data_IF_388955834410
#
_entry.id   IF_388955834410
#
_cell.length_a   1.000
_cell.length_b   1.000
_cell.length_c   1.000
_cell.angle_alpha   90.00
_cell.angle_beta   90.00
_cell.angle_gamma   90.00
#
_symmetry.space_group_name_H-M   'P 1'
#
loop_
_entity.id
_entity.type
_entity.pdbx_description
1 polymer ?
#
# COMPACT_ATOMS: atom_id res chain seq x y z
N UNK A 1 16.07 -11.75 -39.99
CA UNK A 1 17.59 -11.48 -40.12
C UNK A 1 18.66 -12.64 -39.50
N UNK A 2 18.10 -13.72 -38.90
CA UNK A 2 18.56 -15.29 -38.98
C UNK A 2 18.69 -15.66 -40.13
N UNK A 3 17.64 -15.75 -40.86
CA UNK A 3 17.67 -16.58 -42.36
C UNK A 3 18.54 -15.70 -43.09
N UNK A 4 19.38 -14.65 -43.06
CA UNK A 4 20.56 -14.24 -43.49
C UNK A 4 21.83 -14.85 -43.03
N UNK A 5 22.31 -14.86 -42.24
CA UNK A 5 23.12 -16.08 -41.52
C UNK A 5 23.10 -16.95 -42.23
N UNK A 6 21.77 -17.69 -41.51
CA UNK A 6 21.76 -18.97 -42.49
C UNK A 6 21.97 -19.54 -43.87
N UNK A 7 21.51 -18.24 -44.70
CA UNK A 7 22.25 -18.10 -46.10
C UNK A 7 23.52 -18.04 -46.54
N UNK A 8 24.15 -16.82 -45.57
CA UNK A 8 25.88 -17.07 -45.79
C UNK A 8 26.27 -18.35 -45.40
N UNK A 9 26.10 -19.01 -44.06
CA UNK A 9 26.68 -20.24 -43.71
C UNK A 9 26.44 -21.21 -44.65
N UNK A 10 25.46 -21.10 -45.30
CA UNK A 10 25.13 -22.51 -45.93
C UNK A 10 25.71 -22.42 -47.57
N UNK A 11 25.95 -21.27 -48.02
CA UNK A 11 26.27 -20.91 -49.06
C UNK A 11 27.84 -20.85 -49.04
N UNK A 12 28.36 -20.59 -47.80
CA UNK A 12 29.58 -20.60 -47.27
C UNK A 12 30.69 -21.54 -47.83
N UNK A 13 29.92 -22.86 -47.98
CA UNK A 13 30.71 -24.33 -47.71
C UNK A 13 31.35 -24.16 -49.71
N UNK A 14 30.90 -23.60 -50.71
CA UNK A 14 30.93 -23.36 -52.00
C UNK A 14 32.22 -22.65 -52.25
N UNK A 15 32.94 -22.24 -51.22
CA UNK A 15 33.69 -20.95 -51.64
C UNK A 15 35.06 -21.08 -49.96
N UNK A 16 34.93 -21.77 -49.31
CA UNK A 16 36.00 -22.18 -48.40
C UNK A 16 36.37 -23.76 -48.58
N UNK A 17 35.71 -24.91 -49.10
CA UNK A 17 36.32 -26.16 -49.79
C UNK A 17 38.15 -26.06 -50.36
N UNK A 18 38.07 -24.69 -51.23
CA UNK A 18 39.52 -24.87 -52.07
C UNK A 18 40.57 -24.71 -50.70
N UNK A 19 42.16 -25.40 -50.67
CA UNK A 19 42.94 -25.08 -50.31
C UNK A 19 43.77 -24.11 -50.86
N UNK A 20 43.35 -22.94 -50.57
CA UNK A 20 43.91 -21.72 -51.08
C UNK A 20 43.56 -20.51 -49.66
N UNK A 21 45.01 -19.77 -50.15
CA UNK A 21 44.91 -18.88 -48.86
C UNK A 21 43.96 -18.10 -48.46
N UNK A 22 43.17 -18.11 -49.82
CA UNK A 22 42.33 -17.16 -50.15
C UNK A 22 40.63 -17.50 -48.70
N UNK A 23 41.03 -18.51 -49.04
CA UNK A 23 39.30 -19.58 -48.39
C UNK A 23 39.63 -19.71 -47.39
N UNK A 24 41.27 -20.30 -46.39
CA UNK A 24 41.22 -19.75 -44.96
C UNK A 24 40.83 -18.49 -44.93
N UNK A 25 41.27 -16.94 -44.99
CA UNK A 25 41.15 -16.13 -44.80
C UNK A 25 39.31 -15.89 -44.42
N UNK A 26 39.03 -16.21 -45.80
CA UNK A 26 37.40 -16.36 -45.81
C UNK A 26 36.73 -17.72 -44.95
N UNK A 27 37.34 -18.37 -44.41
CA UNK A 27 36.81 -19.11 -42.86
C UNK A 27 36.96 -18.92 -41.60
N UNK A 28 38.28 -17.66 -41.59
CA UNK A 28 38.53 -17.05 -40.70
C UNK A 28 37.58 -15.51 -40.01
N UNK A 29 36.72 -15.33 -41.71
CA UNK A 29 36.14 -13.53 -41.40
C UNK A 29 34.71 -14.68 -41.17
N UNK A 30 34.49 -15.83 -41.35
CA UNK A 30 33.01 -16.41 -41.14
C UNK A 30 33.06 -16.92 -40.32
N UNK A 31 33.98 -17.25 -39.58
CA UNK A 31 34.12 -17.83 -38.29
C UNK A 31 34.00 -16.34 -37.34
N UNK A 32 34.72 -15.53 -37.74
CA UNK A 32 34.77 -14.15 -36.80
C UNK A 32 33.59 -13.53 -36.82
N UNK A 33 32.37 -13.76 -37.93
CA UNK A 33 31.30 -13.09 -38.13
C UNK A 33 30.05 -14.08 -37.57
N UNK A 34 30.02 -15.61 -37.49
CA UNK A 34 29.46 -16.34 -36.79
C UNK A 34 29.65 -16.04 -35.20
N UNK A 35 30.87 -15.96 -34.45
CA UNK A 35 31.20 -15.50 -32.75
C UNK A 35 30.42 -14.28 -33.11
N UNK A 36 30.46 -13.53 -33.57
CA UNK A 36 30.05 -11.95 -32.94
C UNK A 36 28.19 -12.54 -33.61
N UNK A 37 27.47 -13.61 -33.95
CA UNK A 37 26.58 -13.38 -34.33
C UNK A 37 25.99 -14.00 -33.02
N UNK A 38 26.69 -14.88 -32.55
CA UNK A 38 26.36 -16.04 -31.52
C UNK A 38 26.43 -15.15 -30.31
N UNK A 39 27.36 -13.91 -29.78
CA UNK A 39 27.41 -13.12 -29.27
C UNK A 39 26.15 -12.48 -28.66
N UNK A 40 25.69 -11.69 -30.02
CA UNK A 40 24.14 -11.01 -30.08
C UNK A 40 23.08 -11.62 -29.50
N UNK A 41 23.47 -13.13 -29.99
CA UNK A 41 21.94 -13.96 -29.32
C UNK A 41 22.12 -13.86 -27.98
N UNK A 42 23.13 -14.57 -27.36
CA UNK A 42 23.38 -14.21 -26.15
C UNK A 42 22.93 -12.89 -25.69
N UNK A 43 23.69 -11.99 -26.05
CA UNK A 43 22.87 -10.82 -25.34
C UNK A 43 21.48 -10.73 -25.40
N UNK A 44 20.87 -10.90 -26.16
CA UNK A 44 19.56 -10.77 -26.50
C UNK A 44 18.69 -11.75 -25.57
N UNK A 45 19.10 -13.02 -25.57
CA UNK A 45 18.30 -13.62 -24.40
C UNK A 45 18.67 -13.59 -23.34
N UNK A 46 19.57 -12.75 -22.58
CA UNK A 46 19.88 -12.22 -21.32
C UNK A 46 18.83 -10.38 -21.19
N UNK A 47 19.07 -9.92 -22.26
CA UNK A 47 18.17 -8.83 -22.31
C UNK A 47 16.71 -9.20 -22.06
N UNK A 48 16.23 -10.24 -22.35
CA UNK A 48 15.15 -10.69 -22.94
C UNK A 48 14.11 -10.74 -21.53
N UNK A 49 15.24 -11.48 -20.75
CA UNK A 49 15.33 -12.30 -19.13
C UNK A 49 14.92 -11.47 -18.28
N UNK A 50 16.10 -10.41 -18.28
CA UNK A 50 16.26 -9.00 -17.89
C UNK A 50 14.61 -8.11 -17.96
N UNK A 51 14.20 -8.24 -19.35
CA UNK A 51 13.13 -7.31 -19.27
C UNK A 51 11.95 -7.94 -18.71
N UNK A 52 11.66 -9.27 -18.58
CA UNK A 52 10.70 -10.43 -18.69
C UNK A 52 10.64 -10.29 -16.75
N UNK A 53 11.55 -10.09 -15.85
CA UNK A 53 11.86 -9.87 -14.76
C UNK A 53 11.39 -8.44 -14.19
N UNK A 54 11.72 -7.51 -14.48
CA UNK A 54 11.38 -6.19 -14.54
C UNK A 54 9.96 -6.21 -14.95
N UNK A 55 9.21 -6.50 -16.01
CA UNK A 55 7.89 -6.25 -16.09
C UNK A 55 6.95 -7.29 -14.78
N UNK A 56 7.60 -7.96 -14.59
CA UNK A 56 6.88 -9.24 -13.43
C UNK A 56 6.80 -8.81 -11.65
N UNK A 57 8.19 -7.54 -11.82
CA UNK A 57 8.21 -7.11 -10.71
C UNK A 57 7.64 -5.61 -10.62
N UNK A 58 7.56 -5.32 -11.71
CA UNK A 58 6.28 -3.81 -11.74
C UNK A 58 4.82 -4.18 -11.73
N UNK A 59 4.28 -5.30 -12.42
CA UNK A 59 3.60 -6.06 -12.03
C UNK A 59 2.99 -6.18 -10.23
N UNK A 60 4.32 -6.89 -9.63
CA UNK A 60 3.94 -7.42 -8.20
C UNK A 60 4.15 -5.95 -7.30
N UNK A 61 4.87 -5.28 -7.48
CA UNK A 61 4.93 -3.84 -7.23
C UNK A 61 3.54 -2.95 -7.10
N UNK A 62 2.31 -2.95 -8.47
CA UNK A 62 1.64 -2.45 -8.56
C UNK A 62 0.38 -2.91 -8.01
N UNK A 63 -0.41 -4.61 -8.52
CA UNK A 63 -1.01 -5.35 -7.44
C UNK A 63 -1.06 -5.11 -6.23
N UNK A 64 0.71 -5.47 -5.48
CA UNK A 64 0.75 -4.78 -4.48
C UNK A 64 0.20 -3.55 -3.51
N UNK A 65 0.56 -2.24 -4.19
CA UNK A 65 0.47 -0.65 -3.78
C UNK A 65 -0.75 -0.70 -3.93
N UNK A 66 -1.92 -1.23 -5.50
CA UNK A 66 -2.93 -0.84 -5.42
C UNK A 66 -4.22 -1.57 -3.95
N UNK A 67 -3.60 -3.02 -3.99
CA UNK A 67 -4.02 -3.93 -2.81
C UNK A 67 -3.80 -3.33 -1.19
N UNK A 68 -3.08 -2.61 -0.77
CA UNK A 68 -2.76 -1.73 0.00
C UNK A 68 -3.52 -0.21 0.01
N UNK A 69 -3.50 -0.01 -0.80
CA UNK A 69 -4.52 1.40 -0.59
C UNK A 69 -5.53 1.65 -0.37
N UNK A 70 -6.63 0.42 -1.29
CA UNK A 70 -8.16 -0.57 -1.32
C UNK A 70 -8.27 -0.37 0.51
N UNK A 71 -6.91 -1.50 1.15
CA UNK A 71 -7.02 -1.72 2.15
C UNK A 71 -7.19 -0.75 3.30
N UNK A 72 -6.48 0.33 2.99
CA UNK A 72 -6.00 1.37 4.21
C UNK A 72 -7.43 2.43 3.75
N UNK A 73 -8.23 2.75 2.51
CA UNK A 73 -9.38 3.49 2.59
C UNK A 73 -10.35 3.04 2.99
N UNK A 74 -10.70 1.87 3.13
CA UNK A 74 -11.52 0.49 3.50
C UNK A 74 -11.07 0.47 5.69
N UNK A 75 -10.29 0.34 5.97
CA UNK A 75 -9.94 0.55 7.28
C UNK A 75 -10.26 2.01 7.63
N UNK A 76 -9.97 2.98 7.13
CA UNK A 76 -10.16 4.52 7.20
C UNK A 76 -11.93 4.64 7.10
N UNK A 77 -12.67 4.22 6.59
CA UNK A 77 -14.54 4.19 6.52
C UNK A 77 -14.58 3.44 7.15
N UNK A 78 -14.17 2.13 8.16
CA UNK A 78 -15.01 1.47 9.31
C UNK A 78 -14.46 2.15 10.31
N UNK A 79 -13.01 2.71 10.30
CA UNK A 79 -12.99 3.77 11.50
C UNK A 79 -13.74 4.89 11.98
N UNK A 80 -13.94 5.67 10.95
CA UNK A 80 -14.84 6.43 10.26
C UNK A 80 -16.55 5.82 11.03
N UNK A 81 -16.84 4.90 10.83
CA UNK A 81 -18.19 5.17 11.26
C UNK A 81 -18.79 4.61 12.75
N UNK A 82 -17.15 4.43 14.00
CA UNK A 82 -17.01 4.25 14.96
C UNK A 82 -16.72 5.52 15.71
N UNK A 83 -15.74 6.68 14.85
CA UNK A 83 -15.59 7.95 15.87
C UNK A 83 -16.67 9.23 14.36
N UNK A 84 -16.97 10.08 15.52
CA UNK A 84 -16.76 10.14 16.97
C UNK A 84 -17.27 9.63 17.84
N UNK A 85 -16.65 8.80 19.01
CA UNK A 85 -16.99 7.99 19.90
C UNK A 85 -18.04 8.96 20.68
N UNK A 86 -19.41 8.44 20.99
CA UNK A 86 -20.37 9.57 21.76
C UNK A 86 -20.31 8.73 23.24
N UNK A 87 -19.81 9.14 24.20
CA UNK A 87 -19.91 9.25 25.48
C UNK A 87 -21.56 8.84 26.52
N UNK A 88 -22.42 8.76 25.41
CA UNK A 88 -23.58 8.35 25.75
C UNK A 88 -24.50 7.38 25.32
N UNK A 89 -23.37 6.64 24.45
CA UNK A 89 -23.93 5.12 24.13
C UNK A 89 -23.98 4.46 25.57
N UNK A 90 -25.00 3.53 25.15
CA UNK A 90 -24.87 2.40 26.37
C UNK A 90 -23.10 1.12 26.63
N UNK A 91 -23.15 0.58 27.62
CA UNK A 91 -21.54 0.49 27.92
C UNK A 91 -21.70 -1.29 26.37
N UNK A 92 -22.24 -1.66 26.31
CA UNK A 92 -22.01 -2.88 25.64
C UNK A 92 -22.28 -2.29 23.72
N UNK A 93 -22.67 -1.14 23.32
CA UNK A 93 -22.22 -0.87 22.05
C UNK A 93 -21.02 -0.07 22.26
N UNK A 94 -20.19 0.57 23.27
CA UNK A 94 -18.69 1.16 24.05
C UNK A 94 -18.28 0.21 23.57
N UNK A 95 -18.21 -1.23 24.11
CA UNK A 95 -17.26 -2.25 24.11
C UNK A 95 -17.14 -3.37 22.85
N UNK A 96 -18.03 -2.99 22.27
CA UNK A 96 -18.53 -3.22 20.84
C UNK A 96 -17.63 -2.44 19.79
N UNK A 97 -17.73 -1.54 19.69
CA UNK A 97 -16.65 -0.30 18.98
C UNK A 97 -15.28 -0.58 19.52
N UNK A 98 -14.82 -1.29 21.08
CA UNK A 98 -12.89 -1.02 21.01
C UNK A 98 -13.21 -2.48 20.59
N UNK A 99 -14.07 -3.65 20.81
CA UNK A 99 -13.56 -4.70 20.17
C UNK A 99 -12.60 -4.67 18.63
N UNK A 100 -13.98 -3.55 17.61
CA UNK A 100 -14.09 -3.25 16.46
C UNK A 100 -12.34 -2.69 16.46
N UNK A 101 -12.51 -1.63 17.01
CA UNK A 101 -11.23 -0.69 17.04
C UNK A 101 -9.71 -1.79 17.27
N UNK A 102 -9.65 -2.88 17.95
CA UNK A 102 -8.89 -3.50 18.06
C UNK A 102 -8.82 -4.17 17.27
N UNK A 103 -9.35 -4.87 16.75
CA UNK A 103 -9.39 -5.70 15.18
C UNK A 103 -8.65 -4.99 14.32
N UNK A 104 -9.23 -3.31 13.64
CA UNK A 104 -8.57 -2.72 12.60
C UNK A 104 -6.98 -2.52 12.96
N UNK A 105 -6.64 -2.05 14.74
CA UNK A 105 -5.77 -1.77 14.85
C UNK A 105 -4.40 -3.76 14.10
N UNK A 106 -5.12 -4.46 14.92
CA UNK A 106 -4.07 -5.92 14.43
C UNK A 106 -4.16 -6.09 12.84
N UNK A 107 -4.99 -5.59 12.14
CA UNK A 107 -5.13 -5.75 10.50
C UNK A 107 -3.65 -4.54 10.39
N UNK A 108 -4.15 -3.57 10.63
CA UNK A 108 -2.81 -2.75 10.12
C UNK A 108 -1.40 -2.44 10.70
N UNK A 109 -1.52 -3.65 11.86
CA UNK A 109 0.00 -4.21 12.65
C UNK A 109 0.17 -5.32 11.86
N UNK A 110 -0.52 -6.16 11.01
CA UNK A 110 0.14 -7.21 9.87
C UNK A 110 0.33 -6.71 8.74
N UNK A 111 -0.15 -5.54 8.24
CA UNK A 111 -0.25 -4.55 7.32
C UNK A 111 1.33 -4.06 6.91
N UNK A 112 2.11 -4.01 8.17
CA UNK A 112 3.57 -3.47 7.83
C UNK A 112 4.61 -4.50 7.46
N UNK A 113 4.40 -5.57 7.37
CA UNK A 113 5.10 -6.69 6.56
C UNK A 113 4.72 -5.86 5.08
N UNK A 114 3.94 -5.97 4.60
CA UNK A 114 3.28 -6.06 2.96
C UNK A 114 3.59 -4.61 2.46
N UNK A 115 3.99 -3.29 3.76
CA UNK A 115 4.51 -2.04 3.37
C UNK A 115 5.99 -2.34 2.82
N UNK A 116 6.92 -3.19 3.82
CA UNK A 116 7.96 -3.58 4.12
C UNK A 116 8.29 -3.79 2.77
N UNK A 117 7.58 -5.33 2.47
CA UNK A 117 7.60 -5.90 1.31
C UNK A 117 7.61 -4.61 -0.21
N UNK A 118 6.82 -3.85 0.05
CA UNK A 118 6.69 -2.60 -1.29
C UNK A 118 7.66 -1.91 -1.42
N UNK A 119 8.43 -2.05 0.08
CA UNK A 119 9.21 -1.16 -0.22
C UNK A 119 10.69 -1.61 -0.69
N UNK A 120 10.84 -2.75 -0.49
CA UNK A 120 11.91 -3.86 -0.94
C UNK A 120 11.63 -3.97 -2.88
N UNK A 121 10.34 -4.04 -3.01
CA UNK A 121 10.07 -4.41 -4.21
C UNK A 121 10.78 -3.13 -5.13
N UNK A 122 9.89 -2.35 -4.61
CA UNK A 122 10.25 -0.30 -4.94
C UNK A 122 11.93 -0.36 -5.28
N UNK A 123 12.60 -0.33 -4.14
CA UNK A 123 13.99 -0.36 -4.17
C UNK A 123 14.68 -1.72 -5.57
N UNK A 124 14.10 -2.61 -5.82
CA UNK A 124 14.54 -3.56 -6.64
C UNK A 124 14.20 -3.14 -8.01
N UNK A 125 12.94 -2.43 -7.83
CA UNK A 125 12.77 -1.63 -9.46
C UNK A 125 13.73 -0.52 -9.66
N UNK A 126 13.56 -0.07 -9.08
CA UNK A 126 14.77 1.51 -8.75
C UNK A 126 16.22 1.60 -9.24
N UNK A 127 17.06 0.54 -9.21
CA UNK A 127 18.08 -0.05 -9.13
C UNK A 127 18.94 0.15 -10.61
N UNK A 128 17.58 0.48 -11.45
CA UNK A 128 17.70 0.78 -13.39
C UNK A 128 17.24 1.56 -13.52
N UNK A 129 16.56 2.39 -12.71
CA UNK A 129 15.04 3.72 -12.82
C UNK A 129 15.67 5.03 -13.40
N UNK A 130 15.71 5.84 -14.06
CA UNK A 130 16.04 6.97 -13.88
C UNK A 130 14.98 7.99 -14.27
N UNK A 131 15.03 9.01 -14.14
CA UNK A 131 14.24 10.12 -14.21
C UNK A 131 12.54 10.06 -12.96
N UNK A 132 11.47 10.54 -13.95
CA UNK A 132 9.96 10.97 -13.32
C UNK A 132 9.42 9.86 -12.60
N UNK A 133 9.34 8.58 -13.37
CA UNK A 133 8.92 7.67 -12.74
C UNK A 133 9.54 6.75 -11.57
N UNK A 134 10.62 6.87 -11.62
CA UNK A 134 11.36 6.64 -10.36
C UNK A 134 10.91 7.46 -9.07
N UNK A 135 10.72 8.48 -9.27
CA UNK A 135 10.34 9.89 -7.90
C UNK A 135 8.80 9.17 -8.16
N UNK A 136 7.85 8.94 -8.92
CA UNK A 136 6.58 8.58 -8.74
C UNK A 136 6.00 7.34 -7.65
N UNK A 137 7.01 6.14 -7.82
CA UNK A 137 7.25 5.14 -7.07
C UNK A 137 7.27 5.59 -5.96
N UNK A 138 8.22 6.08 -5.30
CA UNK A 138 8.85 6.62 -4.38
C UNK A 138 7.89 7.16 -3.24
N UNK A 139 6.97 7.99 -4.01
CA UNK A 139 6.43 9.06 -3.21
C UNK A 139 4.94 8.05 -3.30
N UNK A 140 4.81 7.41 -3.61
CA UNK A 140 3.53 6.30 -3.68
C UNK A 140 3.92 5.20 -2.44
N UNK A 141 4.82 4.71 -2.61
CA UNK A 141 5.44 3.76 -1.36
C UNK A 141 5.36 4.58 -0.25
N UNK A 142 6.07 6.08 -0.17
CA UNK A 142 5.84 6.75 1.30
C UNK A 142 4.33 7.22 1.27
N UNK A 143 3.25 7.66 0.60
CA UNK A 143 2.05 7.72 0.68
C UNK A 143 1.40 6.56 1.52
N UNK A 144 1.78 5.46 1.05
CA UNK A 144 1.06 4.32 1.33
C UNK A 144 1.58 4.16 2.78
N UNK A 145 3.02 4.18 3.31
CA UNK A 145 3.79 3.70 4.69
C UNK A 145 3.02 4.97 5.66
N UNK A 146 3.35 6.21 5.10
CA UNK A 146 2.62 7.58 6.16
C UNK A 146 1.08 7.23 6.42
N UNK A 147 -0.05 6.84 5.65
CA UNK A 147 -1.11 6.75 5.68
C UNK A 147 -1.02 5.46 6.93
N UNK A 148 -0.27 4.33 6.61
CA UNK A 148 -0.47 3.49 7.68
C UNK A 148 -0.18 3.78 8.96
N UNK A 149 1.23 4.66 9.19
CA UNK A 149 1.66 5.13 10.71
C UNK A 149 0.75 5.92 10.93
N UNK A 150 -0.16 6.97 10.02
CA UNK A 150 -1.05 8.05 10.50
C UNK A 150 -2.72 6.60 10.97
N UNK A 151 -2.91 6.22 10.41
CA UNK A 151 -3.89 5.38 11.07
C UNK A 151 -3.77 4.46 12.13
N UNK A 152 -2.22 4.00 11.95
CA UNK A 152 -2.36 3.60 13.69
C UNK A 152 -2.22 4.56 14.64
N UNK A 153 -1.18 5.58 14.85
CA UNK A 153 -1.97 6.83 15.40
C UNK A 153 -3.22 6.84 16.32
N UNK A 154 -3.88 6.79 14.82
CA UNK A 154 -5.16 7.44 15.37
C UNK A 154 -6.36 6.00 16.12
N UNK A 155 -6.10 4.99 15.69
CA UNK A 155 -6.81 4.06 16.01
C UNK A 155 -6.40 3.64 17.73
N UNK A 156 -4.53 4.33 18.00
CA UNK A 156 -4.13 3.39 18.99
C UNK A 156 -4.98 4.78 19.83
N UNK A 157 -5.13 5.92 19.71
CA UNK A 157 -5.53 6.78 20.76
C UNK A 157 -6.78 6.68 20.73
N UNK A 158 -7.99 6.75 19.76
CA UNK A 158 -9.66 6.19 19.98
C UNK A 158 -9.34 5.13 20.94
N UNK A 159 -8.44 3.42 20.57
CA UNK A 159 -8.80 2.81 21.35
C UNK A 159 -8.41 3.29 22.97
N UNK A 160 -7.63 4.22 23.00
CA UNK A 160 -7.00 5.25 24.54
C UNK A 160 -8.28 5.79 25.27
N UNK A 161 -8.82 6.20 24.36
CA UNK A 161 -9.97 7.33 24.38
C UNK A 161 -11.20 6.40 25.19
N UNK A 162 -11.70 5.59 24.25
CA UNK A 162 -12.75 4.40 24.61
C UNK A 162 -12.94 3.78 25.96
N UNK A 163 -10.93 3.02 26.23
CA UNK A 163 -11.07 2.80 27.66
C UNK A 163 -11.19 3.42 28.58
N UNK A 164 -10.95 4.22 28.68
CA UNK A 164 -10.89 5.92 29.83
C UNK A 164 -12.63 5.59 29.60
N UNK A 165 -13.39 5.90 28.59
CA UNK A 165 -14.98 6.25 28.77
C UNK A 165 -15.69 5.14 29.62
N UNK A 166 -15.11 3.85 29.19
CA UNK A 166 -15.30 2.36 30.13
C UNK A 166 -14.92 2.49 30.52
N UNK A 167 -14.26 2.47 31.56
CA UNK A 167 -13.46 2.98 33.49
C UNK A 167 -14.50 3.61 34.18
N UNK A 168 -14.76 5.19 32.92
CA UNK A 168 -15.96 6.29 33.65
C UNK A 168 -17.14 5.64 34.02
N UNK A 169 -17.20 4.78 33.12
CA UNK A 169 -19.12 4.03 33.08
C UNK A 169 -19.24 3.04 34.15
N UNK A 170 -17.98 2.38 34.37
CA UNK A 170 -18.13 1.04 35.21
C UNK A 170 -17.77 1.98 36.16
N UNK A 171 -17.28 2.93 36.91
CA UNK A 171 -17.20 3.55 38.36
C UNK A 171 -18.64 4.46 38.67
N UNK A 172 -19.09 4.84 37.52
CA UNK A 172 -20.87 5.20 38.18
C UNK A 172 -21.68 4.38 38.54
N UNK A 173 -21.64 3.10 37.41
CA UNK A 173 -22.79 2.08 37.78
C UNK A 173 -22.19 1.56 39.02
N UNK A 174 -21.40 1.28 39.79
CA UNK A 174 -20.94 0.60 40.87
C UNK A 174 -21.44 1.89 41.87
N UNK A 175 -20.81 2.95 41.66
CA UNK A 175 -21.56 4.23 42.84
C UNK A 175 -23.02 4.47 43.14
N UNK A 176 -23.72 3.96 42.02
CA UNK A 176 -25.44 4.00 41.59
C UNK A 176 -25.93 2.51 42.79
N UNK A 177 -25.00 1.48 42.14
CA UNK A 177 -25.12 0.16 43.20
C UNK A 177 -25.07 0.12 44.82
N UNK A 178 -24.15 1.03 44.97
CA UNK A 178 -24.28 1.06 46.49
C UNK A 178 -25.06 2.34 47.53
N UNK A 179 -25.37 3.11 46.49
CA UNK A 179 -26.73 3.89 47.05
C UNK A 179 -28.28 3.45 46.61
N UNK A 180 -28.35 2.30 46.52
CA UNK A 180 -29.51 1.77 45.93
C UNK A 180 -29.58 0.57 46.98
N UNK A 181 -28.47 0.32 48.49
CA UNK A 181 -28.89 -0.59 49.18
C UNK A 181 -29.58 -0.54 50.59
N UNK A 182 -29.61 0.98 50.59
CA UNK A 182 -29.94 2.33 52.18
C UNK A 182 -31.40 2.31 52.09
N UNK A 183 -32.01 1.18 51.66
CA UNK A 183 -33.73 1.93 51.78
C UNK A 183 -34.04 0.54 52.45
N UNK A 184 -33.82 -0.08 53.95
CA UNK A 184 -34.61 -0.77 54.63
C UNK A 184 -33.92 -0.43 56.07
N UNK A 185 -35.00 -0.31 56.76
CA UNK A 185 -35.59 -0.36 58.43
C UNK A 185 -35.12 1.19 59.03
N UNK A 186 -36.73 1.60 59.17
CA UNK A 186 -36.77 2.56 60.07
C UNK A 186 -38.02 2.47 60.29
N UNK A 187 -38.89 1.33 60.92
CA UNK A 187 -40.28 1.55 61.62
C UNK A 187 -40.11 1.94 62.89
N UNK A 188 -40.85 3.03 63.38
CA UNK A 188 -41.02 2.85 64.69
C UNK A 188 -41.12 4.57 65.63
N UNK A 189 -42.03 4.80 65.06
CA UNK A 189 -43.34 5.41 66.72
C UNK A 189 -43.43 7.12 66.54
N UNK A 190 -44.61 7.17 66.49
CA UNK A 190 -45.49 8.83 66.28
C UNK A 190 -45.48 9.14 68.09
N UNK A 191 -45.17 10.14 68.55
CA UNK A 191 -46.20 10.82 69.10
C UNK A 191 -45.71 12.23 70.08
N UNK A 192 -46.39 12.91 70.39
CA UNK A 192 -45.78 14.37 70.45
C UNK A 192 -45.66 15.55 71.71
N UNK A 193 -45.24 16.50 71.30
CA UNK A 193 -45.33 17.76 72.11
C UNK A 193 -44.58 18.20 73.17
N UNK A 194 -43.64 19.05 73.13
CA UNK A 194 -43.82 20.30 74.22
C UNK A 194 -42.29 20.37 74.50
N UNK A 195 -42.34 22.04 74.70
CA UNK A 195 -41.39 22.78 75.41
C UNK A 195 -39.87 23.54 74.68
N UNK A 196 -40.16 24.25 74.59
CA UNK A 196 -39.90 25.75 74.13
C UNK A 196 -37.93 26.12 74.89
N UNK A 197 -37.28 26.30 75.23
CA UNK A 197 -36.39 27.46 75.43
C UNK A 197 -35.11 27.71 74.54
N UNK A 198 -35.02 29.22 74.44
CA UNK A 198 -34.04 29.60 73.53
C UNK A 198 -33.39 30.49 75.55
N UNK A 199 -31.91 30.96 75.58
CA UNK A 199 -31.22 31.81 74.74
C UNK A 199 -29.69 31.83 74.29
N UNK A 200 -29.57 32.90 73.27
CA UNK A 200 -28.94 33.70 72.79
C UNK A 200 -27.27 33.46 74.21
N UNK A 201 -25.98 33.83 72.92
CA UNK A 201 -25.11 34.38 73.45
C UNK A 201 -24.35 34.91 72.24
N UNK A 202 -24.44 35.94 71.70
CA UNK A 202 -23.41 36.70 71.24
C UNK A 202 -22.04 37.08 70.80
N UNK A 203 -21.58 36.88 69.82
CA UNK A 203 -20.20 37.84 69.11
C UNK A 203 -19.76 37.28 68.17
N UNK A 204 -20.05 37.80 66.78
CA UNK A 204 -18.88 39.41 66.33
C UNK A 204 -17.41 39.16 66.31
N UNK A 205 -16.52 39.81 65.36
CA UNK A 205 -17.10 39.96 64.24
C UNK A 205 -15.49 40.16 62.64
N UNK A 206 -15.92 40.23 61.39
CA UNK A 206 -15.24 41.17 60.82
C UNK A 206 -13.79 41.02 59.94
N UNK A 207 -13.77 40.87 58.44
CA UNK A 207 -12.87 41.47 57.84
C UNK A 207 -12.81 40.69 56.17
N UNK A 208 -13.40 41.79 55.22
CA UNK A 208 -13.27 42.68 54.84
C UNK A 208 -12.07 42.85 53.58
N UNK A 209 -12.58 42.65 52.44
CA UNK A 209 -11.78 43.58 51.06
C UNK A 209 -10.67 43.15 50.86
N UNK A 210 -9.99 43.22 49.57
CA UNK A 210 -10.13 44.44 48.37
C UNK A 210 -9.97 43.19 47.42
N UNK A 211 -10.46 43.53 45.78
CA UNK A 211 -9.98 43.69 44.63
C UNK A 211 -8.56 44.40 44.62
N UNK A 212 -7.70 43.65 43.56
CA UNK A 212 -6.77 44.62 42.83
C UNK A 212 -6.27 43.96 41.81
N UNK A 213 -6.45 44.22 40.58
CA UNK A 213 -5.65 44.51 39.10
C UNK A 213 -5.09 45.42 39.23
N UNK A 214 -3.59 45.74 38.25
CA UNK A 214 -3.72 45.87 37.00
C UNK A 214 -2.17 45.21 36.29
N UNK A 215 -2.36 44.92 35.13
CA UNK A 215 -1.28 44.42 34.26
C UNK A 215 -0.13 45.09 33.91
N UNK A 216 0.80 45.17 32.72
CA UNK A 216 0.42 43.96 31.84
C UNK A 216 1.92 43.35 31.43
N UNK A 217 2.07 42.48 30.37
CA UNK A 217 2.46 42.86 28.97
C UNK A 217 2.80 41.18 28.23
N UNK A 218 2.57 41.55 27.10
CA UNK A 218 3.05 40.83 25.57
C UNK A 218 3.46 39.69 25.40
N UNK A 219 3.46 38.39 24.45
CA UNK A 219 2.45 38.63 23.34
C UNK A 219 2.57 37.55 22.63
N UNK A 220 1.42 37.63 22.20
CA UNK A 220 0.86 36.50 20.72
C UNK A 220 1.48 36.65 19.42
N UNK A 221 1.08 36.15 18.73
CA UNK A 221 0.64 36.25 17.68
C UNK A 221 0.59 33.97 16.77
N UNK A 222 -1.12 34.31 16.46
CA UNK A 222 -1.69 34.30 15.17
C UNK A 222 -1.90 32.64 15.18
N UNK A 223 -3.18 32.65 15.28
CA UNK A 223 -3.63 31.37 13.98
C UNK A 223 -3.86 31.70 12.72
N UNK A 224 -3.54 31.00 11.64
CA UNK A 224 -4.31 31.47 10.47
C UNK A 224 -4.33 29.51 10.17
N UNK A 225 -5.71 29.58 10.37
CA UNK A 225 -6.26 27.93 9.60
C UNK A 225 -6.99 28.25 8.54
N UNK A 226 -6.15 28.06 7.04
CA UNK A 226 -7.01 28.40 5.80
C UNK A 226 -7.22 27.36 5.76
N UNK A 227 -9.01 26.94 5.66
CA UNK A 227 -9.59 25.99 5.24
C UNK A 227 -10.61 26.46 4.55
N UNK A 228 -10.99 25.96 3.21
CA UNK A 228 -12.56 25.70 2.67
C UNK A 228 -12.25 27.44 1.68
N UNK A 229 -11.62 26.85 0.10
CA UNK A 229 -12.36 27.03 -0.64
C UNK A 229 -12.50 25.99 -1.77
N UNK A 230 -14.07 25.64 -1.88
CA UNK A 230 -14.96 24.78 -2.56
C UNK A 230 -14.59 24.88 -3.60
N UNK A 231 -14.41 23.23 -4.17
CA UNK A 231 -14.89 22.77 -5.64
C UNK A 231 -15.38 23.37 -6.64
N UNK A 232 -14.17 23.38 -7.78
CA UNK A 232 -15.24 22.72 -9.30
C UNK A 232 -14.65 22.16 -10.22
N UNK A 233 -15.14 20.75 -11.13
CA UNK A 233 -14.39 20.03 -11.93
C UNK A 233 -13.85 20.44 -13.22
N UNK A 234 -13.64 19.75 -14.37
CA UNK A 234 -13.49 18.60 -14.73
C UNK A 234 -12.60 18.31 -15.96
N UNK A 235 -11.84 16.88 -16.02
CA UNK A 235 -11.04 16.65 -17.10
C UNK A 235 -11.01 15.21 -17.26
N UNK A 236 -11.56 14.84 -18.02
CA UNK A 236 -10.86 13.11 -18.82
C UNK A 236 -9.46 13.82 -19.37
N UNK A 237 -8.93 12.66 -18.65
CA UNK A 237 -7.51 12.41 -19.25
C UNK A 237 -7.27 12.21 -20.66
N UNK A 238 -6.96 12.60 -21.68
CA UNK A 238 -7.02 12.02 -23.26
C UNK A 238 -5.87 10.99 -23.33
N UNK A 239 -6.45 10.00 -23.63
CA UNK A 239 -5.30 9.08 -23.58
C UNK A 239 -4.46 9.17 -25.30
N UNK A 240 -3.57 10.27 -25.22
CA UNK A 240 -2.72 10.35 -26.66
C UNK A 240 -2.33 9.17 -27.01
N UNK A 241 -2.47 8.83 -27.63
CA UNK A 241 -1.70 7.14 -28.41
C UNK A 241 -0.51 8.41 -29.21
N UNK A 242 0.47 7.82 -28.93
CA UNK A 242 2.06 8.59 -29.66
C UNK A 242 2.33 6.85 -30.48
N UNK A 243 1.69 6.76 -31.43
CA UNK A 243 2.23 6.02 -32.27
C UNK A 243 3.82 5.92 -32.62
N UNK A 244 4.71 5.80 -31.57
CA UNK A 244 5.83 5.49 -31.93
C UNK A 244 6.51 4.75 -33.10
N UNK A 245 7.32 5.10 -34.26
CA UNK A 245 7.34 4.27 -35.03
C UNK A 245 8.85 3.69 -34.85
N UNK A 246 8.63 2.29 -35.11
CA UNK A 246 9.53 1.22 -35.02
C UNK A 246 11.07 1.85 -35.55
N UNK A 247 11.93 1.43 -34.49
CA UNK A 247 13.95 1.74 -34.94
C UNK A 247 14.01 0.96 -35.79
N UNK A 248 14.70 1.25 -36.66
CA UNK A 248 15.96 0.42 -37.54
C UNK A 248 17.06 -0.41 -36.71
N UNK A 249 17.29 -1.24 -36.99
CA UNK A 249 18.07 -2.17 -36.42
C UNK A 249 19.69 -1.82 -35.94
N UNK A 250 20.23 -0.91 -36.07
CA UNK A 250 21.54 -0.40 -35.95
C UNK A 250 21.94 0.39 -34.44
N UNK A 251 20.98 0.94 -33.91
CA UNK A 251 21.43 2.09 -32.58
C UNK A 251 20.69 1.05 -31.28
N UNK A 252 21.80 0.50 -29.98
CA UNK A 252 21.33 0.41 -28.72
C UNK A 252 19.94 1.31 -28.58
N UNK A 253 18.81 0.74 -27.92
CA UNK A 253 17.35 1.04 -27.49
C UNK A 253 17.99 2.04 -25.95
N UNK A 254 17.60 3.37 -26.40
CA UNK A 254 17.71 4.00 -24.87
C UNK A 254 16.63 3.25 -23.69
N UNK A 255 17.23 3.50 -22.70
CA UNK A 255 16.82 2.53 -21.94
C UNK A 255 15.67 3.70 -21.03
N UNK A 256 15.26 4.51 -22.00
CA UNK A 256 13.80 5.72 -21.57
C UNK A 256 12.27 4.40 -22.27
N UNK A 257 12.29 3.00 -22.22
CA UNK A 257 10.86 2.47 -22.37
C UNK A 257 10.15 3.00 -20.83
N UNK A 258 9.34 3.70 -20.62
CA UNK A 258 8.52 3.81 -19.46
C UNK A 258 7.48 2.68 -19.00
N UNK A 259 7.23 2.67 -17.89
CA UNK A 259 6.67 1.39 -17.40
C UNK A 259 4.81 1.87 -18.10
N UNK A 260 4.96 3.14 -18.31
CA UNK A 260 3.18 3.67 -18.69
C UNK A 260 3.14 3.11 -20.22
N UNK A 261 4.17 2.85 -20.52
CA UNK A 261 4.05 2.34 -22.13
C UNK A 261 3.36 1.03 -22.65
N UNK A 262 3.42 0.04 -21.43
CA UNK A 262 2.73 -1.06 -21.89
C UNK A 262 1.13 -1.31 -21.80
N UNK A 263 0.58 -1.92 -23.10
CA UNK A 263 -0.66 -2.26 -22.75
C UNK A 263 -1.36 -3.32 -22.18
N UNK A 264 -2.34 -2.77 -21.50
CA UNK A 264 -2.84 -3.51 -20.20
C UNK A 264 -4.11 -3.96 -21.07
N UNK A 265 -3.35 -4.87 -22.51
CA UNK A 265 -4.72 -5.84 -23.36
C UNK A 265 -4.02 -7.01 -23.64
N UNK A 266 -4.44 -7.94 -22.84
CA UNK A 266 -4.69 -9.29 -22.91
C UNK A 266 -5.27 -10.02 -21.05
N UNK A 267 -6.51 -9.17 -20.77
CA UNK A 267 -7.22 -9.76 -19.20
C UNK A 267 -8.64 -10.48 -20.35
N UNK A 268 -8.71 -11.64 -20.81
CA UNK A 268 -9.61 -12.32 -21.30
C UNK A 268 -9.28 -12.92 -22.31
N UNK A 269 -8.84 -14.02 -22.29
CA UNK A 269 -9.39 -15.42 -22.99
C UNK A 269 -7.76 -16.42 -23.03
N UNK A 270 -8.02 -16.75 -21.69
CA UNK A 270 -7.67 -18.31 -21.33
C UNK A 270 -8.38 -19.10 -20.06
N UNK A 271 -9.48 -19.33 -19.89
CA UNK A 271 -9.94 -19.40 -19.12
C UNK A 271 -11.56 -20.77 -19.13
N UNK A 272 -10.41 -21.78 -20.53
CA UNK A 272 -11.66 -22.63 -20.89
C UNK A 272 -11.03 -23.61 -21.96
N UNK A 273 -9.79 -24.37 -21.51
CA UNK A 273 -9.42 -25.60 -22.47
C UNK A 273 -8.63 -26.36 -20.69
N UNK A 274 -9.80 -27.23 -20.23
CA UNK A 274 -9.07 -28.47 -19.36
C UNK A 274 -9.43 -29.62 -20.77
N UNK A 275 -8.26 -30.28 -20.66
CA UNK A 275 -8.89 -31.93 -21.73
C UNK A 275 -9.12 -32.39 -20.45
N UNK A 276 -10.17 -32.97 -20.36
CA UNK A 276 -10.62 -34.69 -19.94
C UNK A 276 -9.74 -35.93 -20.53
N UNK A 277 -9.36 -36.48 -19.78
CA UNK A 277 -9.12 -37.91 -20.53
C UNK A 277 -9.47 -38.73 -20.98
N UNK A 278 -9.53 -39.67 -21.97
CA UNK A 278 -8.95 -40.91 -22.08
C UNK A 278 -9.44 -41.35 -23.84
N UNK A 279 -8.74 -42.21 -23.76
CA UNK A 279 -8.59 -43.39 -24.83
C UNK A 279 -8.41 -42.83 -26.38
N UNK A 280 -7.42 -42.93 -26.87
CA UNK A 280 -7.23 -42.72 -28.75
C UNK A 280 -5.96 -43.24 -28.93
N UNK A 281 -5.41 -44.50 -29.47
CA UNK A 281 -4.49 -45.15 -30.06
C UNK A 281 -3.69 -43.82 -31.16
N UNK A 282 -2.49 -43.37 -31.34
CA UNK A 282 -1.75 -42.49 -32.48
C UNK A 282 -0.18 -42.69 -32.24
N UNK A 283 0.27 -43.70 -33.02
CA UNK A 283 1.81 -43.90 -33.49
C UNK A 283 3.09 -43.07 -32.62
N UNK A 284 3.45 -43.52 -32.17
CA UNK A 284 4.82 -42.20 -32.17
C UNK A 284 5.73 -42.53 -33.40
N UNK A 285 6.28 -41.35 -34.24
CA UNK A 285 6.97 -41.35 -34.96
C UNK A 285 8.51 -41.17 -34.39
N UNK A 286 9.34 -41.78 -34.30
CA UNK A 286 10.51 -41.26 -33.74
C UNK A 286 11.34 -40.80 -34.69
N UNK A 287 11.72 -39.15 -34.69
CA UNK A 287 12.73 -38.52 -35.61
C UNK A 287 13.84 -38.53 -35.01
N UNK A 288 14.72 -39.21 -34.94
CA UNK A 288 16.24 -39.24 -34.50
C UNK A 288 17.31 -38.28 -35.65
N UNK A 289 18.00 -37.25 -35.06
CA UNK A 289 18.46 -36.42 -35.16
C UNK A 289 20.36 -37.03 -35.91
N UNK A 290 20.80 -37.24 -37.05
CA UNK A 290 21.61 -37.65 -36.98
C UNK A 290 23.25 -37.15 -36.58
N UNK A 291 23.86 -37.54 -35.67
CA UNK A 291 24.78 -37.02 -35.27
C UNK A 291 26.08 -37.12 -36.62
N UNK A 292 26.60 -35.73 -36.88
CA UNK A 292 28.09 -36.63 -37.89
C UNK A 292 29.12 -36.43 -36.79
N UNK A 293 29.88 -36.91 -37.45
CA UNK A 293 31.10 -37.18 -37.10
C UNK A 293 32.42 -36.37 -37.15
#
# INVERSE_FOLDING_TARGET
RKAIILSINLCSSEFTQADSKESHDLQDRLSQMNGRWDRVCSLLEDWRGLLQDALMQCQEFHEMSHALLLMLENIDRRKNEIVPIDSTLDPETLQDHHKQLMQIKQELLKSQLRVASLQDMSRQLLVNAEGSDCLEAKEKVHVIGNRLKLLLKEVSHHIKDLEKLLDMSSSQQDLSSWSSADELDTSGSVSPTSGRSTPNRQKSPRGKCSLSQPGPSVSSPKSSCSCCCLLDSPALYPCQRKTTAVPSPTTLPDPSIRCSDIPTVLLHSEASRHPHTSAGSKRRRNIKWPRST
#
